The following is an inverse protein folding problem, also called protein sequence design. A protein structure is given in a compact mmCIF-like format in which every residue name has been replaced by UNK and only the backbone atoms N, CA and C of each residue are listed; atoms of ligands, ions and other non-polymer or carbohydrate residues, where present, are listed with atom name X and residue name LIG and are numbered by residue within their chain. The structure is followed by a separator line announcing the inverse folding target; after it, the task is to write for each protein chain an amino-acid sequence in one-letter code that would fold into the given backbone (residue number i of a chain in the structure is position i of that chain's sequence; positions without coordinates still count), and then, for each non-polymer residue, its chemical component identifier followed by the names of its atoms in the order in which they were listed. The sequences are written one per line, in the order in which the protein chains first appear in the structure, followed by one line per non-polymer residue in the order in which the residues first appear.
data_IF_670907605706
#
_entry.id   IF_670907605706
#
_cell.length_a   1.000
_cell.length_b   1.000
_cell.length_c   1.000
_cell.angle_alpha   90.00
_cell.angle_beta   90.00
_cell.angle_gamma   90.00
#
_symmetry.space_group_name_H-M   'P 1'
#
loop_
_entity.id
_entity.type
_entity.pdbx_description
1 polymer ?
#
# COMPACT_ATOMS: atom_id res chain seq x y z
N UNK A 1 -7.43 0.45 17.82
CA UNK A 1 -8.26 0.03 16.49
C UNK A 1 -8.67 0.83 15.62
N UNK A 2 -9.26 1.73 16.58
CA UNK A 2 -9.94 3.15 16.02
C UNK A 2 -8.94 4.17 15.49
N UNK A 3 -7.86 4.37 15.92
CA UNK A 3 -6.70 5.24 15.29
C UNK A 3 -6.11 4.52 14.19
N UNK A 4 -5.56 3.40 14.26
CA UNK A 4 -5.26 2.69 13.21
C UNK A 4 -5.82 3.02 11.43
N UNK A 5 -7.20 2.73 12.02
CA UNK A 5 -8.40 2.82 10.54
C UNK A 5 -8.39 4.38 10.43
N UNK A 6 -8.60 5.25 11.26
CA UNK A 6 -8.37 6.54 11.02
C UNK A 6 -7.55 6.95 10.08
N UNK A 7 -5.88 6.26 10.20
CA UNK A 7 -4.96 7.20 9.63
C UNK A 7 -5.16 6.46 8.37
N UNK A 8 -5.29 4.99 8.28
CA UNK A 8 -5.58 4.32 6.82
C UNK A 8 -6.75 5.05 6.14
N UNK A 9 -7.30 5.28 6.73
CA UNK A 9 -8.51 6.00 5.88
C UNK A 9 -8.06 7.39 5.50
N UNK A 10 -7.45 8.44 6.28
CA UNK A 10 -6.80 9.43 6.08
C UNK A 10 -5.80 9.44 5.21
N UNK A 11 -4.72 8.34 4.89
CA UNK A 11 -3.98 8.14 3.89
C UNK A 11 -4.39 7.78 2.68
N UNK A 12 -5.93 7.20 2.38
CA UNK A 12 -6.50 6.87 1.21
C UNK A 12 -7.19 8.24 1.21
N UNK A 13 -7.49 8.73 1.88
CA UNK A 13 -8.42 10.10 1.29
C UNK A 13 -7.29 11.09 0.31
N UNK A 14 -6.62 11.04 1.17
CA UNK A 14 -4.80 12.36 0.92
C UNK A 14 -4.22 11.50 -0.38
N UNK A 15 -4.15 10.30 -0.29
CA UNK A 15 -3.99 9.30 -2.09
C UNK A 15 -4.90 9.72 -3.18
N UNK A 16 -5.78 10.19 -2.51
CA UNK A 16 -7.18 10.14 -4.12
C UNK A 16 -7.35 11.70 -4.10
N UNK A 17 -7.18 12.17 -3.23
CA UNK A 17 -7.20 13.68 -3.31
C UNK A 17 -5.70 13.96 -4.14
N UNK A 18 -4.55 13.98 -3.86
CA UNK A 18 -3.13 14.13 -4.32
C UNK A 18 -3.52 13.36 -6.46
N UNK A 19 -3.67 12.95 -6.17
CA UNK A 19 -4.02 11.48 -7.86
C UNK A 19 -4.95 12.47 -8.73
N UNK A 20 -5.99 12.89 -8.30
CA UNK A 20 -6.82 13.85 -8.80
C UNK A 20 -6.07 15.44 -9.32
N UNK A 21 -5.67 15.99 -8.31
CA UNK A 21 -4.62 16.75 -8.70
C UNK A 21 -3.41 16.47 -9.70
N UNK A 22 -2.67 15.51 -9.50
CA UNK A 22 -1.77 15.44 -10.37
C UNK A 22 -2.40 14.66 -11.90
N UNK A 23 -3.54 13.78 -12.04
CA UNK A 23 -4.25 14.08 -13.23
C UNK A 23 -4.84 15.30 -13.78
N UNK A 24 -5.15 16.12 -13.10
CA UNK A 24 -5.91 17.48 -13.56
C UNK A 24 -4.91 18.47 -14.25
N UNK A 25 -3.86 18.54 -13.21
CA UNK A 25 -3.30 19.72 -13.48
C UNK A 25 -1.69 19.46 -13.87
N UNK A 26 -1.02 17.95 -13.95
CA UNK A 26 -0.05 17.92 -14.05
C UNK A 26 0.04 16.75 -15.79
N UNK A 27 1.63 16.80 -16.16
CA UNK A 27 1.71 15.96 -17.60
C UNK A 27 2.91 14.89 -17.24
N UNK A 28 2.17 13.72 -16.48
CA UNK A 28 2.61 12.87 -16.16
C UNK A 28 4.02 12.14 -16.97
N UNK A 29 4.24 12.75 -17.78
CA UNK A 29 5.57 11.94 -18.87
C UNK A 29 6.26 13.40 -18.49
N UNK A 30 5.50 14.55 -19.24
CA UNK A 30 7.14 15.62 -18.19
C UNK A 30 7.46 15.79 -17.61
N UNK A 31 6.79 15.89 -16.28
CA UNK A 31 6.93 15.91 -15.17
C UNK A 31 7.78 14.58 -14.89
N UNK A 32 7.44 13.90 -15.15
CA UNK A 32 8.53 12.37 -14.53
C UNK A 32 9.28 12.29 -15.26
N UNK A 33 9.95 12.31 -16.68
CA UNK A 33 11.25 13.23 -16.83
C UNK A 33 12.25 13.76 -16.01
N UNK A 34 11.43 15.15 -15.64
CA UNK A 34 12.22 15.97 -14.77
C UNK A 34 12.86 15.50 -13.25
N UNK A 35 11.84 14.42 -12.98
CA UNK A 35 12.15 13.37 -11.96
C UNK A 35 13.27 12.66 -12.21
N UNK A 36 13.10 12.04 -13.03
CA UNK A 36 14.41 11.22 -13.94
C UNK A 36 15.43 11.76 -13.93
N UNK A 37 15.45 12.94 -14.65
CA UNK A 37 16.92 13.57 -14.09
C UNK A 37 17.23 14.26 -13.50
N UNK A 38 16.91 14.72 -12.34
CA UNK A 38 16.94 14.71 -10.50
C UNK A 38 17.58 13.78 -9.63
N UNK A 39 18.80 13.84 -9.48
CA UNK A 39 19.46 12.89 -8.63
C UNK A 39 18.43 12.41 -7.24
N UNK A 40 18.07 13.45 -6.99
CA UNK A 40 17.05 12.87 -5.66
C UNK A 40 16.09 12.60 -5.81
N UNK A 41 15.52 13.19 -6.79
CA UNK A 41 14.10 12.43 -7.68
C UNK A 41 14.09 10.88 -8.40
N UNK A 42 15.62 10.40 -8.49
CA UNK A 42 15.76 9.32 -8.61
C UNK A 42 15.91 8.50 -7.34
N UNK A 43 17.04 9.41 -5.93
CA UNK A 43 16.52 8.59 -4.49
C UNK A 43 14.95 8.47 -4.03
N UNK A 44 14.10 9.63 -4.21
CA UNK A 44 12.67 9.55 -3.82
C UNK A 44 12.07 7.86 -4.36
N UNK A 45 12.61 8.02 -6.32
CA UNK A 45 11.60 7.20 -6.40
C UNK A 45 12.08 5.91 -6.18
N UNK A 46 13.73 5.38 -5.93
CA UNK A 46 13.97 4.32 -5.32
C UNK A 46 13.60 3.90 -4.22
N UNK A 47 13.43 4.91 -2.81
CA UNK A 47 13.14 4.54 -1.35
C UNK A 47 11.60 4.42 -2.02
N UNK A 48 10.38 4.79 -2.64
CA UNK A 48 9.52 4.41 -2.78
C UNK A 48 9.15 2.81 -3.58
N UNK A 49 9.85 2.40 -4.26
CA UNK A 49 9.84 1.36 -4.73
C UNK A 49 10.13 0.25 -3.79
N UNK A 50 11.32 0.63 -3.12
CA UNK A 50 11.76 -0.36 -1.91
C UNK A 50 11.00 -0.56 -0.77
N UNK A 51 9.96 0.51 -0.70
CA UNK A 51 8.82 0.62 0.69
C UNK A 51 8.02 -0.17 -0.07
N UNK A 52 7.10 -0.25 -1.58
CA UNK A 52 6.40 -1.01 -2.40
C UNK A 52 6.95 -2.40 -2.19
N UNK A 53 8.17 -3.03 -2.67
CA UNK A 53 8.26 -4.23 -2.20
C UNK A 53 8.46 -4.76 -0.73
N UNK A 54 9.01 -3.98 0.34
CA UNK A 54 9.32 -4.58 1.42
C UNK A 54 7.82 -5.01 1.50
N UNK A 55 6.64 -3.92 1.40
CA UNK A 55 5.33 -4.17 2.12
C UNK A 55 4.21 -5.34 0.96
N UNK A 56 4.39 -5.45 -0.03
CA UNK A 56 4.14 -6.64 -1.32
C UNK A 56 4.76 -7.88 -0.36
N UNK A 57 5.97 -8.14 0.13
CA UNK A 57 6.22 -9.24 0.59
C UNK A 57 5.85 -9.32 1.88
N UNK A 58 5.49 -8.29 2.43
CA UNK A 58 4.31 -8.65 3.98
C UNK A 58 2.95 -9.16 3.23
N UNK A 59 2.35 -8.39 1.66
CA UNK A 59 1.06 -9.07 1.67
C UNK A 59 1.25 -10.47 0.77
N UNK A 60 2.44 -10.84 0.77
CA UNK A 60 2.56 -12.06 0.19
C UNK A 60 2.49 -12.84 1.46
N UNK A 61 3.42 -12.72 2.10
CA UNK A 61 3.43 -13.45 3.37
C UNK A 61 1.90 -13.51 4.52
N UNK A 62 1.00 -12.31 4.37
CA UNK A 62 -0.25 -12.30 5.12
C UNK A 62 -1.25 -13.19 4.73
N UNK A 63 -1.21 -13.22 3.43
CA UNK A 63 -2.40 -13.64 2.01
C UNK A 63 -1.95 -15.14 1.89
N UNK A 64 -3.37 -16.04 2.42
CA UNK A 64 -3.44 -17.20 1.91
C UNK A 64 -3.82 -17.55 0.68
N UNK A 65 -4.36 -17.18 -0.48
CA UNK A 65 -4.61 -17.01 -1.67
C UNK A 65 -3.68 -16.30 -2.44
N UNK A 66 -2.70 -17.53 -3.06
CA UNK A 66 -1.78 -16.49 -3.75
C UNK A 66 -2.22 -15.58 -5.29
N UNK A 67 -3.44 -16.49 -5.45
CA UNK A 67 -4.21 -14.76 -6.78
C UNK A 67 -4.43 -13.41 -6.10
N UNK A 68 -4.89 -13.55 -4.83
CA UNK A 68 -5.20 -12.28 -3.90
C UNK A 68 -4.46 -11.65 -3.44
N UNK A 69 -3.30 -12.63 -3.29
CA UNK A 69 -1.68 -11.71 -2.93
C UNK A 69 -1.27 -11.01 -4.10
N UNK A 70 -0.99 -11.95 -5.14
CA UNK A 70 -0.81 -11.32 -6.82
C UNK A 70 -1.52 -10.20 -6.96
N UNK A 71 -3.05 -9.76 -6.96
CA UNK A 71 -3.88 -9.02 -7.51
C UNK A 71 -3.74 -7.49 -6.57
N UNK A 72 -3.46 -8.06 -5.20
CA UNK A 72 -2.77 -6.86 -4.38
C UNK A 72 -1.35 -6.09 -4.28
N UNK A 73 -0.43 -6.87 -4.91
CA UNK A 73 1.17 -6.62 -5.06
C UNK A 73 0.85 -5.81 -6.83
N UNK A 74 0.50 -6.52 -7.62
CA UNK A 74 -0.08 -5.51 -8.68
C UNK A 74 -0.33 -4.14 -8.58
N UNK A 75 -1.89 -3.90 -8.07
CA UNK A 75 -2.34 -2.90 -7.58
C UNK A 75 -0.95 -2.31 -6.54
N UNK A 76 -0.26 -2.46 -5.85
CA UNK A 76 0.39 -1.73 -5.16
C UNK A 76 2.17 -1.36 -5.86
N UNK A 77 2.36 -2.26 -7.19
CA UNK A 77 3.06 -1.52 -7.99
C UNK A 77 2.91 -0.23 -8.75
N UNK A 78 1.71 -0.47 -9.17
CA UNK A 78 0.69 0.24 -10.55
C UNK A 78 0.22 1.94 -8.73
N UNK A 79 -0.19 1.39 -7.91
CA UNK A 79 -1.17 2.61 -7.33
C UNK A 79 -0.60 3.28 -6.29
N UNK A 80 0.98 2.45 -5.70
CA UNK A 80 1.47 2.46 -4.28
C UNK A 80 0.87 2.30 -3.25
N UNK A 81 0.92 3.72 -2.34
CA UNK A 81 0.08 3.80 -0.96
C UNK A 81 -1.34 3.92 -0.99
N UNK A 82 -1.73 4.09 -1.86
CA UNK A 82 -3.57 4.28 -2.11
C UNK A 82 -4.07 2.49 -2.04
N UNK A 83 -3.52 1.60 -2.63
CA UNK A 83 -3.35 0.66 -2.57
C UNK A 83 -3.11 -0.19 -1.25
N UNK A 84 -1.94 0.10 -0.65
CA UNK A 84 -1.71 0.03 0.75
C UNK A 84 -2.56 0.63 1.94
N UNK A 85 -3.22 1.87 1.33
CA UNK A 85 -3.87 2.41 2.72
C UNK A 85 -5.45 1.06 2.73
N UNK A 86 -5.54 1.12 1.45
CA UNK A 86 -7.01 0.49 1.01
C UNK A 86 -6.65 -1.23 1.67
N UNK A 87 -5.86 -1.41 1.36
CA UNK A 87 -5.41 -2.79 2.07
C UNK A 87 -5.72 -2.61 3.43
N UNK A 88 -4.99 -2.18 3.97
CA UNK A 88 -4.38 -1.88 5.68
C UNK A 88 -6.12 -1.81 5.92
N UNK A 89 -6.71 -1.21 5.35
CA UNK A 89 -7.96 -0.08 6.13
C UNK A 89 -8.88 -1.30 6.19
N UNK A 90 -9.16 -2.42 4.81
CA UNK A 90 -10.08 -3.56 4.87
C UNK A 90 -9.73 -4.43 5.87
N UNK A 91 -8.21 -4.67 5.79
CA UNK A 91 -7.96 -5.86 7.15
C UNK A 91 -8.05 -5.61 8.08
N UNK A 92 -8.34 -4.11 9.32
CA UNK A 92 -8.38 -3.50 10.17
C UNK A 92 -9.83 -4.02 10.47
N UNK A 93 -10.52 -3.42 9.20
CA UNK A 93 -12.00 -3.67 9.37
C UNK A 93 -12.21 -5.45 9.98
N UNK A 94 -12.16 -5.63 8.94
CA UNK A 94 -11.92 -7.24 9.45
C UNK A 94 -11.69 -8.30 9.99
N UNK A 95 -10.58 -7.40 10.90
CA UNK A 95 -9.68 -7.86 11.88
C UNK A 95 -10.32 -8.25 13.18
N UNK A 96 -11.44 -7.11 13.53
CA UNK A 96 -12.19 -6.67 14.38
C UNK A 96 -11.71 -6.59 15.65
N UNK A 97 -10.54 -6.41 15.80
CA UNK A 97 -10.08 -5.72 16.97
C UNK A 97 -8.69 -6.64 17.27
N UNK A 98 -8.10 -7.61 16.62
CA UNK A 98 -7.27 -8.22 16.84
C UNK A 98 -6.28 -8.34 16.09
N UNK A 99 -5.11 -7.53 16.68
CA UNK A 99 -4.05 -7.02 16.02
C UNK A 99 -3.09 -8.40 15.37
N UNK A 100 -3.15 -9.52 15.99
CA UNK A 100 -2.50 -10.75 15.64
C UNK A 100 -3.34 -11.06 14.18
N UNK A 101 -4.17 -11.62 14.21
CA UNK A 101 -5.03 -11.19 12.81
C UNK A 101 -4.66 -10.26 11.69
N UNK A 102 -4.38 -9.14 11.86
CA UNK A 102 -4.16 -8.40 11.27
C UNK A 102 -3.01 -8.41 10.36
N UNK A 103 -1.79 -8.17 11.78
CA UNK A 103 -0.37 -8.68 11.08
C UNK A 103 0.19 -10.15 10.87
N UNK A 104 -0.74 -11.14 11.20
CA UNK A 104 -0.26 -12.34 10.70
C UNK A 104 -0.89 -13.15 9.37
N UNK A 105 -2.12 -12.23 9.67
CA UNK A 105 -3.31 -12.81 8.91
C UNK A 105 -3.95 -14.57 9.24
N UNK A 106 -3.88 -15.23 8.36
CA UNK A 106 -3.81 -16.61 8.71
C UNK A 106 -2.56 -17.10 9.33
N UNK A 107 -1.61 -16.96 9.70
CA UNK A 107 -0.78 -17.42 10.76
C UNK A 107 -1.03 -17.38 12.10
N UNK A 108 -2.15 -16.88 12.09
CA UNK A 108 -2.84 -16.75 13.43
C UNK A 108 -3.63 -18.45 13.80
N UNK A 109 -4.17 -18.87 13.21
CA UNK A 109 -4.87 -20.07 12.86
C UNK A 109 -3.39 -21.00 12.41
N UNK A 110 -2.97 -21.00 12.43
CA UNK A 110 -1.63 -22.28 12.61
C UNK A 110 -0.79 -22.65 14.19
N UNK A 111 -0.61 -21.65 14.58
CA UNK A 111 -0.54 -21.65 15.70
C UNK A 111 -1.87 -21.89 16.96
N UNK A 112 -2.67 -21.62 16.87
CA UNK A 112 -3.88 -22.17 17.42
C UNK A 112 -4.38 -23.84 17.41
N UNK A 113 -3.41 -24.85 16.77
CA UNK A 113 -3.67 -25.99 17.10
C UNK A 113 -2.73 -27.22 17.36
#
# INVERSE_FOLDING_TARGET
MKTAKLFSALGLLAMTAVLIYGFTIGNFSADGAKILANPWGIVSLVDLYVGFTLFSLWIAYREENKLVAALWIIAMMILGFFAGSLYVLLHLVFSKGDMARFFMGKQHREKGR
#
